data_IF_848520611100
#
_entry.id   IF_848520611100
#
_cell.length_a   1.000
_cell.length_b   1.000
_cell.length_c   1.000
_cell.angle_alpha   90.00
_cell.angle_beta   90.00
_cell.angle_gamma   90.00
#
_symmetry.space_group_name_H-M   'P 1'
#
loop_
_entity.id
_entity.type
_entity.pdbx_description
1 polymer ?
#
# COMPACT_ATOMS: atom_id res chain seq x y z
N UNK A 1 -13.83 -3.65 19.57
CA UNK A 1 -13.32 -2.29 19.38
C UNK A 1 -11.55 -2.30 19.30
N UNK A 2 -10.85 -3.25 18.24
CA UNK A 2 -9.53 -2.89 18.40
C UNK A 2 -9.00 -1.38 17.54
N UNK A 3 -8.64 -0.69 18.52
CA UNK A 3 -7.66 0.46 18.03
C UNK A 3 -6.55 -0.04 17.10
N UNK A 4 -5.98 0.06 15.64
CA UNK A 4 -5.12 0.17 14.97
C UNK A 4 -4.71 1.67 15.15
N UNK A 5 -3.94 2.29 15.99
CA UNK A 5 -2.66 4.15 15.50
C UNK A 5 -2.12 3.29 14.98
N UNK A 6 -1.72 3.86 13.67
CA UNK A 6 0.35 4.29 13.42
C UNK A 6 0.47 3.86 11.97
N UNK A 7 0.00 3.03 11.63
CA UNK A 7 0.06 2.72 10.28
C UNK A 7 -1.35 3.33 9.37
N UNK A 8 -0.91 4.32 8.08
CA UNK A 8 -1.56 4.73 7.30
C UNK A 8 -2.60 3.68 6.85
N UNK A 9 -3.83 3.40 7.26
CA UNK A 9 -4.55 2.46 6.34
C UNK A 9 -4.55 2.06 5.07
N UNK A 10 -4.90 1.36 4.42
CA UNK A 10 -4.98 1.29 2.89
C UNK A 10 -5.62 2.44 1.93
N UNK A 11 -6.98 2.31 2.58
CA UNK A 11 -7.76 3.34 2.40
C UNK A 11 -7.57 4.29 2.20
N UNK A 12 -6.64 4.89 3.51
CA UNK A 12 -6.42 6.41 3.79
C UNK A 12 -5.28 6.81 2.86
N UNK A 13 -4.41 5.62 2.81
CA UNK A 13 -3.34 5.64 1.54
C UNK A 13 -3.76 5.91 0.28
N UNK A 14 -4.73 5.82 -0.49
CA UNK A 14 -5.36 5.58 -1.31
C UNK A 14 -6.28 6.76 -2.19
N UNK A 15 -6.73 7.13 -0.93
CA UNK A 15 -7.48 8.03 -0.95
C UNK A 15 -6.44 9.58 -0.77
N UNK A 16 -5.47 9.65 -0.19
CA UNK A 16 -4.55 10.63 -0.71
C UNK A 16 -3.97 10.63 -1.92
N UNK A 17 -3.73 9.35 -2.62
CA UNK A 17 -3.37 9.34 -3.95
C UNK A 17 -4.02 10.15 -4.98
N UNK A 18 -5.30 9.09 -5.07
CA UNK A 18 -6.25 10.25 -5.92
C UNK A 18 -6.24 11.17 -5.59
N UNK A 19 -6.54 12.27 -4.40
CA UNK A 19 -6.74 13.40 -4.65
C UNK A 19 -5.33 14.21 -4.73
N UNK A 20 -4.16 13.21 -4.81
CA UNK A 20 -3.08 14.01 -4.86
C UNK A 20 -2.78 14.18 -6.61
N UNK A 21 -3.10 12.96 -7.34
CA UNK A 21 -3.78 12.77 -9.06
C UNK A 21 -5.05 13.97 -9.22
N UNK A 22 -5.99 14.30 -8.61
CA UNK A 22 -6.43 15.06 -8.91
C UNK A 22 -6.16 16.67 -9.00
N UNK A 23 -5.49 16.85 -8.21
CA UNK A 23 -4.36 18.28 -7.87
C UNK A 23 -3.42 18.19 -9.36
N UNK A 24 -2.57 17.52 -9.55
CA UNK A 24 -1.93 16.90 -11.09
C UNK A 24 -2.81 17.24 -12.15
N UNK A 25 -3.98 16.83 -12.09
CA UNK A 25 -4.64 17.37 -13.59
C UNK A 25 -5.26 18.42 -13.65
N UNK A 26 -5.77 19.05 -12.10
CA UNK A 26 -5.82 20.63 -12.51
C UNK A 26 -5.63 21.80 -13.18
N UNK A 27 -4.25 21.68 -13.54
CA UNK A 27 -3.67 22.05 -14.60
C UNK A 27 -2.58 23.49 -14.17
N UNK A 28 -2.49 23.76 -13.10
CA UNK A 28 -2.11 24.73 -12.47
C UNK A 28 -1.21 24.87 -11.55
N UNK A 29 0.26 23.79 -11.59
CA UNK A 29 1.29 23.17 -10.77
C UNK A 29 2.84 23.60 -11.57
N UNK A 30 3.36 24.36 -10.74
CA UNK A 30 4.53 25.01 -10.86
C UNK A 30 5.63 23.32 -11.03
N UNK A 31 6.28 23.76 -11.89
CA UNK A 31 7.67 22.35 -11.81
C UNK A 31 8.21 21.92 -10.52
N UNK A 32 8.28 22.84 -9.66
CA UNK A 32 9.04 22.05 -7.79
C UNK A 32 8.05 21.67 -8.05
N UNK A 33 6.27 22.17 -7.94
CA UNK A 33 5.64 21.55 -7.41
C UNK A 33 4.78 19.73 -7.73
N UNK A 34 5.25 20.08 -9.05
CA UNK A 34 5.24 19.09 -9.94
C UNK A 34 6.02 17.74 -9.44
N UNK A 35 6.81 17.65 -8.97
CA UNK A 35 8.12 17.18 -8.73
C UNK A 35 7.65 16.58 -7.12
N UNK A 36 7.47 17.77 -5.93
CA UNK A 36 6.79 17.31 -4.86
C UNK A 36 5.53 16.44 -4.78
N UNK A 37 4.92 16.80 -5.54
CA UNK A 37 3.72 16.01 -5.79
C UNK A 37 3.84 14.43 -6.25
N UNK A 38 4.96 13.98 -7.39
CA UNK A 38 5.26 13.20 -8.22
C UNK A 38 5.86 12.08 -7.04
N UNK A 39 7.23 12.91 -5.83
CA UNK A 39 7.35 12.23 -5.03
C UNK A 39 6.71 11.62 -3.59
N UNK A 40 5.85 12.60 -3.65
CA UNK A 40 4.41 12.01 -2.67
C UNK A 40 3.65 11.10 -3.43
N UNK A 41 3.29 11.05 -4.55
CA UNK A 41 2.36 9.90 -5.02
C UNK A 41 3.53 8.61 -4.91
N UNK A 42 4.87 8.65 -5.16
CA UNK A 42 5.52 7.31 -5.43
C UNK A 42 5.26 6.59 -3.77
N UNK A 43 5.93 7.35 -3.17
CA UNK A 43 5.71 6.88 -1.65
C UNK A 43 4.26 6.48 -1.26
N UNK A 44 3.19 7.31 -1.61
CA UNK A 44 1.52 6.38 -1.35
C UNK A 44 1.74 5.32 -2.48
N UNK A 45 1.67 4.95 -3.38
CA UNK A 45 2.00 3.97 -4.59
C UNK A 45 2.85 2.88 -3.44
N UNK A 46 3.99 3.33 -3.19
CA UNK A 46 4.65 2.83 -2.53
C UNK A 46 4.06 1.60 -0.87
N UNK A 47 3.02 2.64 -0.44
CA UNK A 47 2.73 2.38 0.91
C UNK A 47 1.76 1.33 0.35
N UNK A 48 0.78 1.41 -0.73
CA UNK A 48 -0.31 0.60 -0.80
C UNK A 48 0.14 -0.74 -1.06
N UNK A 49 1.06 -0.78 -2.19
CA UNK A 49 1.52 -2.07 -2.89
C UNK A 49 2.52 -2.54 -1.66
N UNK A 50 2.83 -2.26 -0.49
CA UNK A 50 3.20 -3.73 0.60
C UNK A 50 1.91 -3.70 1.20
N UNK A 51 1.45 -3.13 1.76
CA UNK A 51 -0.21 -3.20 2.17
C UNK A 51 -0.64 -4.04 1.96
N UNK A 52 -0.89 -4.24 0.14
CA UNK A 52 -1.26 -5.70 -0.71
C UNK A 52 -0.57 -6.73 -0.14
N UNK A 53 0.75 -6.36 -0.58
CA UNK A 53 1.69 -7.68 -0.39
C UNK A 53 1.65 -8.27 1.03
N UNK A 54 1.33 -7.78 2.41
CA UNK A 54 1.03 -7.90 3.05
C UNK A 54 -0.17 -8.84 3.87
N UNK A 55 -1.34 -8.11 2.96
CA UNK A 55 -2.49 -9.14 2.74
C UNK A 55 -2.55 -10.01 1.83
N UNK A 56 -1.86 -10.06 0.99
CA UNK A 56 -1.76 -11.64 -0.19
C UNK A 56 -0.82 -12.86 0.55
N UNK A 57 -0.12 -12.23 1.30
CA UNK A 57 0.76 -13.14 2.19
C UNK A 57 0.23 -13.85 3.57
N UNK A 58 -0.63 -12.87 4.07
CA UNK A 58 -1.27 -13.22 4.65
C UNK A 58 -2.62 -14.51 4.19
N UNK A 59 -2.89 -14.23 3.43
CA UNK A 59 -3.96 -14.76 2.50
C UNK A 59 -3.39 -16.21 2.21
N UNK A 60 -2.33 -16.28 1.93
CA UNK A 60 -1.68 -17.12 1.25
C UNK A 60 -1.42 -18.28 2.71
N UNK A 61 -0.53 -17.85 3.37
CA UNK A 61 -0.75 -18.74 5.02
C UNK A 61 -2.08 -19.56 5.40
N UNK A 62 -3.06 -18.56 5.40
CA UNK A 62 -4.46 -18.98 5.66
C UNK A 62 -4.76 -19.77 4.91
N UNK A 63 -4.66 -19.88 3.67
CA UNK A 63 -4.67 -21.18 2.67
C UNK A 63 -4.30 -22.28 3.28
N UNK A 64 -2.69 -22.29 2.96
CA UNK A 64 -1.94 -23.22 3.55
C UNK A 64 -2.08 -24.18 4.60
N UNK A 65 -2.72 -23.38 5.27
CA UNK A 65 -3.24 -23.94 6.86
C UNK A 65 -4.63 -24.48 7.21
N UNK A 66 -5.61 -23.99 6.22
CA UNK A 66 -6.57 -24.83 5.84
C UNK A 66 -6.51 -25.62 5.36
N UNK A 67 -5.57 -26.36 4.26
CA UNK A 67 -5.71 -27.21 3.61
C UNK A 67 -4.63 -28.03 4.04
N UNK A 68 -4.27 -27.75 5.35
CA UNK A 68 -3.30 -28.71 6.20
C UNK A 68 -2.03 -29.63 5.63
N UNK A 69 -1.79 -28.84 4.79
CA UNK A 69 -0.50 -29.30 4.01
C UNK A 69 0.48 -28.03 4.65
N UNK A 70 1.26 -28.40 5.91
CA UNK A 70 2.87 -27.21 6.36
C UNK A 70 3.51 -28.76 5.92
N UNK A 71 3.98 -28.18 4.60
CA UNK A 71 5.91 -28.62 3.69
C UNK A 71 6.15 -27.61 3.10
N UNK A 72 7.62 -26.98 3.68
CA UNK A 72 8.22 -27.70 3.55
C UNK A 72 9.20 -26.75 4.60
N UNK A 73 10.16 -27.63 5.40
CA UNK A 73 11.19 -27.51 5.87
C UNK A 73 12.06 -27.57 4.19
N UNK A 74 13.15 -26.77 4.38
CA UNK A 74 14.53 -26.60 3.57
C UNK A 74 14.65 -25.30 4.21
N UNK A 75 15.45 -25.31 5.67
CA UNK A 75 16.94 -25.50 5.35
C UNK A 75 18.24 -25.55 4.39
N UNK A 76 18.19 -24.41 4.37
CA UNK A 76 19.09 -23.51 4.70
C UNK A 76 19.50 -22.11 4.55
#
# INVERSE_FOLDING_TARGET
MAKNKSSQSFEKALKELESLVEKMESGDTSLEQGLEWFEEGMRLVKTCRNQLEDAEQKVQSLIKDSEGKLELENLE
#
